data_IF_024430036704
#
_entry.id   IF_024430036704
#
_cell.length_a   1.000
_cell.length_b   1.000
_cell.length_c   1.000
_cell.angle_alpha   90.00
_cell.angle_beta   90.00
_cell.angle_gamma   90.00
#
_symmetry.space_group_name_H-M   'P 1'
#
loop_
_entity.id
_entity.type
_entity.pdbx_description
1 polymer ?
#
# COMPACT_ATOMS: atom_id res chain seq x y z
N UNK A 1 -36.52 33.02 -11.81
CA UNK A 1 -35.18 32.08 -12.57
C UNK A 1 -34.42 32.18 -11.73
N UNK A 2 -33.84 32.95 -10.47
CA UNK A 2 -32.76 32.68 -9.59
C UNK A 2 -32.97 31.21 -8.72
N UNK A 3 -34.04 30.50 -8.53
CA UNK A 3 -34.47 29.55 -8.04
C UNK A 3 -33.47 28.17 -8.48
N UNK A 4 -33.48 27.96 -9.87
CA UNK A 4 -32.78 27.17 -10.22
C UNK A 4 -31.43 26.80 -10.70
N UNK A 5 -31.05 28.50 -10.50
CA UNK A 5 -29.67 28.92 -10.96
C UNK A 5 -28.73 28.33 -9.35
N UNK A 6 -29.38 28.45 -8.12
CA UNK A 6 -28.86 27.90 -6.82
C UNK A 6 -28.70 26.48 -7.03
N UNK A 7 -29.56 25.56 -7.63
CA UNK A 7 -29.84 24.68 -7.10
C UNK A 7 -28.97 23.51 -8.18
N UNK A 8 -28.35 24.27 -9.51
CA UNK A 8 -27.25 23.97 -10.27
C UNK A 8 -25.78 23.95 -9.64
N UNK A 9 -25.79 25.31 -8.95
CA UNK A 9 -24.44 25.27 -8.44
C UNK A 9 -24.66 24.25 -6.87
N UNK A 10 -25.52 23.65 -6.32
CA UNK A 10 -24.94 22.67 -5.28
C UNK A 10 -24.93 21.61 -6.06
N UNK A 11 -25.75 21.19 -7.22
CA UNK A 11 -25.23 20.08 -7.72
C UNK A 11 -23.71 19.90 -8.06
N UNK A 12 -23.27 21.12 -8.82
CA UNK A 12 -21.94 21.19 -9.28
C UNK A 12 -20.73 21.00 -8.18
N UNK A 13 -21.20 21.85 -7.20
CA UNK A 13 -20.34 21.76 -5.34
C UNK A 13 -20.07 20.20 -5.49
N UNK A 14 -21.19 19.35 -5.32
CA UNK A 14 -21.52 18.05 -5.01
C UNK A 14 -20.81 17.15 -5.67
N UNK A 15 -20.65 17.49 -7.23
CA UNK A 15 -19.74 16.40 -8.52
C UNK A 15 -18.01 16.89 -8.27
N UNK A 16 -17.92 18.34 -7.82
CA UNK A 16 -16.63 18.80 -7.91
C UNK A 16 -15.80 18.49 -6.35
N UNK A 17 -16.43 18.13 -5.35
CA UNK A 17 -16.09 17.85 -4.39
C UNK A 17 -16.28 16.10 -3.60
N UNK A 18 -16.84 15.14 -4.81
CA UNK A 18 -16.64 13.99 -4.94
C UNK A 18 -15.66 13.52 -5.54
N UNK A 19 -14.20 13.99 -5.77
CA UNK A 19 -13.30 13.31 -6.62
C UNK A 19 -12.29 13.35 -5.10
N UNK A 20 -12.57 12.63 -3.50
CA UNK A 20 -11.43 12.14 -3.05
C UNK A 20 -11.14 11.21 -3.68
N UNK A 21 -9.91 11.62 -4.41
CA UNK A 21 -9.19 10.06 -5.28
C UNK A 21 -9.12 9.10 -4.59
N UNK A 22 -9.85 8.15 -5.31
CA UNK A 22 -10.04 6.54 -4.72
C UNK A 22 -8.59 5.49 -4.35
N UNK A 23 -8.30 6.22 -3.21
CA UNK A 23 -7.27 5.21 -2.85
C UNK A 23 -8.13 4.17 -1.62
N UNK A 24 -8.10 3.25 -2.65
CA UNK A 24 -8.56 1.92 -1.92
C UNK A 24 -7.83 1.94 -0.29
N UNK A 25 -9.38 1.79 0.70
CA UNK A 25 -8.37 1.13 1.70
C UNK A 25 -7.73 0.24 2.20
N UNK A 26 -6.99 0.32 3.24
CA UNK A 26 -5.77 -1.17 2.79
C UNK A 26 -6.65 -2.63 3.52
N UNK A 27 -6.60 -3.44 3.03
CA UNK A 27 -7.14 -4.69 2.93
C UNK A 27 -6.62 -5.33 4.44
N UNK A 28 -5.95 -5.25 5.41
CA UNK A 28 -5.07 -5.57 6.22
C UNK A 28 -6.27 -5.48 7.37
N UNK A 29 -6.04 -6.32 8.07
CA UNK A 29 -7.16 -6.75 8.87
C UNK A 29 -6.19 -7.61 10.38
N UNK A 30 -6.89 -7.06 11.42
CA UNK A 30 -6.04 -7.61 12.67
C UNK A 30 -6.97 -8.34 13.64
N UNK A 31 -7.29 -9.33 13.30
CA UNK A 31 -8.71 -10.87 14.04
C UNK A 31 -7.59 -11.62 14.68
N UNK A 32 -8.12 -12.04 15.94
CA UNK A 32 -7.41 -13.20 16.91
C UNK A 32 -5.98 -13.18 16.99
N UNK A 33 -5.65 -12.24 17.13
CA UNK A 33 -4.32 -11.39 17.17
C UNK A 33 -3.31 -11.72 15.85
N UNK A 34 -4.02 -11.98 15.12
CA UNK A 34 -3.46 -12.26 13.81
C UNK A 34 -3.71 -11.36 12.94
N UNK A 35 -2.49 -10.69 12.19
CA UNK A 35 -2.79 -9.53 10.79
C UNK A 35 -2.79 -10.46 9.78
N UNK A 36 -3.67 -10.13 8.99
CA UNK A 36 -3.58 -10.90 7.36
C UNK A 36 -4.11 -9.47 6.18
N UNK A 37 -3.94 -10.36 4.76
CA UNK A 37 -4.01 -9.60 3.54
C UNK A 37 -2.96 -8.24 3.24
N UNK A 38 -1.69 -9.07 4.21
CA UNK A 38 -0.36 -8.04 3.77
C UNK A 38 0.42 -8.14 2.25
N UNK A 39 -0.29 -7.04 1.42
CA UNK A 39 0.69 -7.22 0.30
C UNK A 39 1.68 -6.26 0.69
N UNK A 40 2.46 -7.12 0.30
CA UNK A 40 4.02 -6.50 0.19
C UNK A 40 4.07 -6.29 -1.41
N UNK A 41 4.61 -5.19 -2.16
CA UNK A 41 5.46 -5.07 -3.32
C UNK A 41 7.07 -4.92 -3.28
N UNK A 42 7.49 -5.19 -4.78
CA UNK A 42 8.65 -4.87 -5.14
C UNK A 42 8.46 -4.24 -6.42
N UNK A 43 9.12 -2.81 -6.44
CA UNK A 43 9.05 -2.29 -7.91
C UNK A 43 9.71 -2.18 -8.81
N UNK A 44 8.86 -2.44 -10.39
CA UNK A 44 9.43 -2.75 -11.22
C UNK A 44 11.17 -2.33 -11.62
N UNK A 45 11.01 -1.44 -11.29
CA UNK A 45 12.72 -0.20 -10.74
C UNK A 45 13.69 -1.14 -10.15
N UNK A 46 12.92 -1.67 -9.36
CA UNK A 46 14.25 -2.62 -8.60
C UNK A 46 14.85 -3.77 -9.49
N UNK A 47 16.24 -4.40 -9.72
CA UNK A 47 16.70 -4.72 -10.48
C UNK A 47 16.42 -6.41 -9.83
N UNK A 48 16.58 -7.23 -11.16
CA UNK A 48 16.17 -8.88 -10.62
C UNK A 48 17.18 -9.35 -9.31
N UNK A 49 16.54 -9.79 -8.17
CA UNK A 49 17.68 -10.63 -7.50
C UNK A 49 17.34 -11.77 -6.66
N UNK A 50 17.99 -12.72 -7.42
CA UNK A 50 17.99 -13.80 -6.62
C UNK A 50 17.67 -14.23 -4.89
N UNK A 51 18.03 -13.58 -4.41
CA UNK A 51 17.74 -13.00 -2.70
C UNK A 51 16.51 -12.59 -2.20
N UNK A 52 16.19 -11.45 -3.01
CA UNK A 52 15.67 -10.47 -2.31
C UNK A 52 14.18 -11.11 -1.45
N UNK A 53 13.58 -11.72 -2.56
CA UNK A 53 12.74 -12.10 -2.47
C UNK A 53 12.61 -13.37 -0.63
N UNK A 54 13.93 -14.13 -0.82
CA UNK A 54 13.88 -15.03 0.63
C UNK A 54 14.37 -13.98 1.34
N UNK A 55 14.73 -12.82 1.19
CA UNK A 55 15.16 -11.97 2.80
C UNK A 55 14.02 -10.83 2.94
N UNK A 56 12.94 -10.67 2.20
CA UNK A 56 12.25 -10.12 2.59
C UNK A 56 10.95 -11.26 3.61
N UNK A 57 10.77 -12.55 3.01
CA UNK A 57 10.43 -13.37 3.87
C UNK A 57 11.01 -13.56 4.95
N UNK A 58 12.02 -13.53 5.17
CA UNK A 58 13.13 -13.93 6.56
C UNK A 58 13.24 -12.24 7.21
N UNK A 59 12.60 -11.24 6.81
CA UNK A 59 12.56 -10.16 7.36
C UNK A 59 11.45 -9.75 8.00
N UNK A 60 10.22 -10.52 7.19
CA UNK A 60 9.08 -10.31 7.84
C UNK A 60 9.01 -11.69 9.18
N UNK A 61 9.27 -12.37 8.61
CA UNK A 61 9.26 -13.63 10.11
C UNK A 61 9.96 -13.26 11.59
N UNK A 62 11.15 -12.35 10.88
CA UNK A 62 11.77 -11.66 12.06
C UNK A 62 11.15 -10.40 12.54
N UNK A 63 10.52 -9.64 12.03
CA UNK A 63 9.69 -8.53 12.15
C UNK A 63 8.28 -8.95 13.05
N UNK A 64 7.48 -10.18 12.76
CA UNK A 64 6.65 -10.61 13.08
C UNK A 64 6.59 -11.15 14.52
N UNK A 65 8.03 -11.85 15.55
CA UNK A 65 8.53 -11.88 16.33
C UNK A 65 8.72 -10.95 17.11
N UNK A 66 9.47 -9.65 16.54
CA UNK A 66 9.49 -8.78 17.40
C UNK A 66 8.26 -7.55 17.78
N UNK A 67 7.33 -7.85 16.63
CA UNK A 67 5.65 -7.24 16.74
C UNK A 67 4.75 -8.19 18.28
N UNK A 68 5.04 -9.21 18.09
CA UNK A 68 4.38 -10.28 18.90
C UNK A 68 4.74 -9.67 20.53
N UNK A 69 6.48 -9.77 20.43
CA UNK A 69 6.96 -9.18 22.13
C UNK A 69 6.46 -7.79 22.23
N UNK A 70 6.50 -7.35 21.13
CA UNK A 70 6.33 -5.35 21.51
C UNK A 70 5.30 -5.08 21.81
N UNK A 71 4.04 -5.93 21.45
CA UNK A 71 2.69 -5.78 21.58
C UNK A 71 2.18 -6.67 22.94
N UNK A 72 3.04 -7.62 23.98
CA UNK A 72 2.50 -8.10 24.81
C UNK A 72 1.79 -9.29 24.31
N UNK A 73 1.84 -9.92 23.42
CA UNK A 73 1.92 -11.27 22.88
C UNK A 73 0.15 -10.48 22.05
N UNK A 74 -0.26 -9.34 21.39
CA UNK A 74 -1.66 -9.46 20.91
C UNK A 74 -1.28 -9.55 19.30
N UNK A 75 0.16 -9.14 18.80
CA UNK A 75 -0.37 -9.37 17.18
C UNK A 75 0.91 -9.81 16.66
N UNK A 76 0.57 -11.25 15.43
CA UNK A 76 1.62 -11.46 14.80
C UNK A 76 1.31 -11.52 13.12
N UNK A 77 2.58 -11.35 12.26
CA UNK A 77 2.05 -11.27 10.57
C UNK A 77 1.83 -12.97 10.53
N UNK A 78 0.41 -12.84 10.20
CA UNK A 78 -0.10 -14.47 9.63
C UNK A 78 0.21 -14.56 8.24
N UNK A 79 -0.26 -13.43 7.05
CA UNK A 79 -0.96 -13.84 5.53
C UNK A 79 -0.08 -12.89 5.20
N UNK A 80 1.17 -13.02 4.32
CA UNK A 80 1.86 -12.23 3.81
C UNK A 80 1.93 -12.56 1.79
N UNK A 81 1.58 -11.55 1.15
CA UNK A 81 1.50 -11.71 0.16
C UNK A 81 2.28 -10.80 -0.31
N UNK A 82 3.56 -11.34 -1.40
CA UNK A 82 4.49 -10.66 -2.38
C UNK A 82 4.44 -10.79 -3.83
N UNK A 83 4.34 -9.52 -3.90
CA UNK A 83 3.82 -8.86 -5.78
C UNK A 83 5.15 -9.04 -6.34
N UNK A 84 6.10 -9.86 -7.55
CA UNK A 84 7.40 -9.47 -7.50
C UNK A 84 6.49 -8.97 -9.41
N UNK A 85 7.52 -8.46 -9.57
CA UNK A 85 7.14 -7.33 -10.76
C UNK A 85 7.71 -8.03 -12.45
N UNK A 86 6.97 -7.86 -13.11
CA UNK A 86 6.75 -8.57 -14.53
C UNK A 86 8.15 -8.21 -15.13
N UNK A 87 9.10 -7.11 -14.99
CA UNK A 87 10.38 -6.84 -15.25
C UNK A 87 11.16 -7.95 -14.86
N UNK A 88 11.02 -8.94 -13.83
CA UNK A 88 12.17 -10.02 -13.41
C UNK A 88 11.88 -11.04 -14.15
N UNK A 89 12.58 -11.85 -14.23
CA UNK A 89 12.41 -13.13 -14.77
C UNK A 89 11.16 -13.96 -14.18
N UNK A 90 10.27 -15.20 -15.20
CA UNK A 90 9.39 -15.67 -14.48
C UNK A 90 10.19 -17.22 -13.82
N UNK A 91 9.26 -16.94 -12.65
CA UNK A 91 9.88 -18.27 -11.73
C UNK A 91 8.78 -19.39 -11.63
N UNK A 92 8.71 -20.52 -11.61
CA UNK A 92 7.94 -21.50 -11.85
C UNK A 92 7.51 -21.50 -10.26
N UNK A 93 7.95 -21.08 -9.00
CA UNK A 93 7.59 -21.37 -7.78
C UNK A 93 6.69 -20.27 -7.61
N UNK A 94 5.93 -18.91 -8.38
CA UNK A 94 5.65 -18.00 -8.50
C UNK A 94 4.24 -18.57 -8.98
N UNK A 95 3.46 -17.82 -8.52
CA UNK A 95 1.74 -17.93 -9.03
C UNK A 95 1.51 -16.53 -9.75
N UNK A 96 0.56 -16.29 -11.11
CA UNK A 96 0.03 -15.25 -11.47
C UNK A 96 -0.73 -14.75 -10.24
N UNK A 97 -0.24 -12.96 -10.56
CA UNK A 97 -1.10 -12.35 -9.63
C UNK A 97 -2.56 -11.79 -10.33
N UNK A 98 -3.14 -12.13 -9.56
CA UNK A 98 -4.99 -11.58 -9.99
C UNK A 98 -5.50 -10.75 -9.44
N UNK A 99 -5.67 -10.11 -7.96
CA UNK A 99 -6.06 -8.50 -7.54
C UNK A 99 -4.78 -8.18 -7.00
N UNK A 100 -3.72 -8.35 -6.88
CA UNK A 100 -2.47 -7.82 -6.42
C UNK A 100 -2.08 -6.88 -7.40
N UNK A 101 -1.44 -5.23 -7.37
CA UNK A 101 -0.86 -4.84 -8.07
C UNK A 101 -0.26 -3.63 -7.32
N UNK A 102 0.89 -2.90 -7.98
CA UNK A 102 2.01 -1.88 -6.95
C UNK A 102 1.11 -1.29 -6.68
N UNK A 103 -0.01 -0.43 -7.31
CA UNK A 103 -1.11 0.57 -6.95
C UNK A 103 -1.55 0.47 -5.93
N UNK A 104 -1.94 -0.95 -4.93
CA UNK A 104 -2.84 -1.16 -4.38
C UNK A 104 -2.03 -1.75 -2.81
N UNK A 105 -1.13 -2.13 -3.23
CA UNK A 105 0.47 -2.46 -2.45
C UNK A 105 0.43 -2.00 -0.85
N UNK A 106 0.62 -2.27 0.17
CA UNK A 106 0.40 -1.53 1.67
C UNK A 106 2.19 -1.29 2.01
N UNK A 107 3.27 -2.41 1.74
CA UNK A 107 4.15 -1.88 1.73
C UNK A 107 5.08 -2.35 0.44
N UNK A 108 5.86 -1.10 0.01
CA UNK A 108 6.96 -1.67 -1.25
C UNK A 108 8.00 -0.94 -1.11
N UNK A 109 8.97 -1.83 -1.60
CA UNK A 109 10.18 -1.89 -1.97
C UNK A 109 11.14 -1.89 -2.63
N UNK A 110 11.91 0.04 -2.99
CA UNK A 110 12.15 0.69 -3.81
C UNK A 110 13.58 0.60 -4.28
N UNK A 111 14.07 1.01 -5.29
CA UNK A 111 15.31 1.22 -5.13
C UNK A 111 16.54 2.12 -4.21
N UNK A 112 17.34 1.72 -3.91
CA UNK A 112 18.37 2.56 -2.68
C UNK A 112 18.08 4.48 -3.77
N UNK A 113 17.95 5.01 -2.95
CA UNK A 113 17.84 6.78 -3.50
C UNK A 113 19.76 6.75 -3.43
N UNK A 114 18.95 7.21 -5.12
CA UNK A 114 20.43 7.73 -5.73
C UNK A 114 21.25 8.56 -4.76
N UNK A 115 22.83 8.34 -4.59
CA UNK A 115 23.89 9.28 -4.03
C UNK A 115 24.11 10.42 -4.32
N UNK A 116 23.95 11.48 -3.15
CA UNK A 116 23.72 12.86 -3.39
C UNK A 116 24.91 13.33 -4.04
N UNK A 117 25.01 14.31 -5.15
CA UNK A 117 25.77 14.70 -6.05
C UNK A 117 27.03 15.50 -4.84
N UNK A 118 28.12 15.30 -5.20
CA UNK A 118 29.35 15.63 -4.05
C UNK A 118 29.00 17.64 -4.39
N UNK A 119 28.71 17.60 -3.06
CA UNK A 119 28.76 19.19 -2.62
C UNK A 119 29.79 19.78 -3.01
N UNK A 120 29.85 20.51 -3.94
CA UNK A 120 30.65 21.87 -4.48
C UNK A 120 30.48 22.37 -3.97
N UNK A 121 30.88 23.55 -2.39
CA UNK A 121 31.19 24.33 -1.84
C UNK A 121 32.20 24.96 -1.38
N UNK A 122 32.40 25.95 -2.73
CA UNK A 122 33.99 26.84 -2.44
C UNK A 122 33.49 27.70 -1.40
N UNK A 123 33.48 27.96 -0.25
CA UNK A 123 32.79 28.71 0.35
C UNK A 123 32.85 28.70 1.52
N UNK A 124 33.25 27.60 2.42
CA UNK A 124 32.74 27.62 3.79
C UNK A 124 34.24 27.94 4.43
N UNK A 125 33.73 28.78 4.89
CA UNK A 125 35.44 29.20 5.68
C UNK A 125 35.08 28.49 7.11
N UNK A 126 35.98 27.70 7.47
CA UNK A 126 36.38 26.94 8.46
C UNK A 126 36.38 27.28 9.95
N UNK A 127 34.59 27.13 10.44
CA UNK A 127 34.02 26.42 11.88
C UNK A 127 34.80 25.48 12.09
N UNK A 128 35.74 24.63 13.14
CA UNK A 128 35.91 24.15 13.59
C UNK A 128 35.09 23.48 14.79
N UNK A 129 33.96 22.73 14.99
CA UNK A 129 33.13 22.28 15.84
C UNK A 129 31.49 21.77 15.34
N UNK A 130 31.35 21.89 14.06
CA UNK A 130 29.67 21.13 13.53
C UNK A 130 30.59 19.70 13.07
N UNK A 131 30.17 18.53 14.01
CA UNK A 131 30.15 17.41 13.65
C UNK A 131 29.24 17.26 12.62
N UNK A 132 29.26 17.20 11.01
CA UNK A 132 28.59 17.11 10.20
C UNK A 132 28.09 15.62 10.50
N UNK A 133 26.81 15.20 11.16
CA UNK A 133 26.00 14.45 10.76
C UNK A 133 25.69 13.72 9.28
N UNK A 134 26.23 12.67 9.08
CA UNK A 134 25.74 12.26 7.51
C UNK A 134 24.43 12.83 7.31
N UNK A 135 24.30 13.51 6.03
CA UNK A 135 22.56 13.64 5.31
C UNK A 135 21.57 12.10 5.93
N UNK A 136 21.21 12.17 6.68
CA UNK A 136 20.19 11.03 7.43
C UNK A 136 19.24 10.43 6.29
N UNK A 137 19.55 9.70 4.55
CA UNK A 137 18.94 9.75 3.63
C UNK A 137 17.92 8.97 4.26
N UNK A 138 16.54 9.47 4.08
CA UNK A 138 15.77 8.15 4.37
C UNK A 138 15.38 7.08 3.66
N UNK A 139 15.94 5.99 3.88
CA UNK A 139 15.21 5.09 3.24
C UNK A 139 13.86 3.99 3.44
N UNK A 140 13.37 4.97 4.44
CA UNK A 140 12.17 4.38 4.64
C UNK A 140 11.04 5.86 4.90
N UNK A 141 9.27 5.57 4.34
CA UNK A 141 8.87 6.40 4.98
C UNK A 141 7.45 5.88 4.57
N UNK A 142 6.39 6.72 5.65
CA UNK A 142 4.98 6.33 5.35
C UNK A 142 4.51 7.37 4.69
N UNK A 143 3.40 6.98 3.50
CA UNK A 143 2.45 8.38 3.18
C UNK A 143 1.20 8.03 3.93
N UNK A 144 0.42 8.96 4.53
CA UNK A 144 -0.32 8.93 4.97
C UNK A 144 -1.31 10.19 5.00
N UNK A 145 -2.34 10.33 4.92
CA UNK A 145 -3.74 11.51 4.71
C UNK A 145 -4.12 11.91 6.17
N UNK A 146 -3.75 11.24 7.15
CA UNK A 146 -4.16 11.58 8.01
C UNK A 146 -3.27 11.45 9.38
N UNK A 147 -3.67 12.18 10.73
CA UNK A 147 -2.56 12.30 12.04
C UNK A 147 -2.26 10.83 12.57
N UNK A 148 -1.66 11.37 14.09
CA UNK A 148 -1.03 10.36 15.18
C UNK A 148 -2.13 9.22 14.74
N UNK A 149 -2.07 8.07 15.19
CA UNK A 149 -2.69 6.77 15.60
C UNK A 149 -3.93 6.34 14.34
N UNK A 150 -4.02 6.99 13.21
CA UNK A 150 -5.08 6.86 11.79
C UNK A 150 -4.18 5.70 11.06
N UNK A 151 -4.96 5.04 9.94
CA UNK A 151 -4.24 4.55 9.12
C UNK A 151 -3.54 4.68 8.19
N UNK A 152 -2.34 4.68 7.85
CA UNK A 152 -1.73 5.09 6.38
C UNK A 152 -2.31 4.53 5.43
N UNK A 153 -1.38 5.20 4.01
CA UNK A 153 -2.10 4.74 3.01
C UNK A 153 -0.63 3.82 2.41
N UNK A 154 0.36 3.81 2.34
CA UNK A 154 1.26 2.70 2.72
C UNK A 154 2.80 3.32 3.37
N UNK A 155 3.40 1.91 3.34
CA UNK A 155 4.92 2.07 3.53
C UNK A 155 5.50 1.54 2.76
N UNK A 156 6.98 2.89 2.02
CA UNK A 156 7.87 2.70 1.17
C UNK A 156 9.14 2.40 1.83
N UNK A 157 9.68 1.40 1.51
CA UNK A 157 11.27 1.47 2.15
C UNK A 157 12.22 0.92 0.45
N UNK A 158 13.55 1.56 0.97
CA UNK A 158 14.66 1.29 0.26
C UNK A 158 14.92 -0.46 0.72
N UNK A 159 15.62 -1.31 -0.92
CA UNK A 159 15.96 -2.48 -0.92
C UNK A 159 17.10 -2.38 0.01
N UNK A 160 17.80 -1.25 0.17
CA UNK A 160 19.49 -1.91 0.82
C UNK A 160 19.10 -1.50 2.41
N UNK A 161 17.99 -1.06 3.24
CA UNK A 161 17.33 -1.66 4.23
C UNK A 161 18.00 -2.86 4.89
N UNK A 162 17.05 -3.34 3.35
CA UNK A 162 17.02 -5.25 4.10
C UNK A 162 19.01 -5.69 3.71
N UNK A 163 19.40 -5.02 3.08
CA UNK A 163 20.67 -5.55 2.93
C UNK A 163 21.88 -5.36 3.62
N UNK A 164 21.84 -3.72 4.08
CA UNK A 164 22.82 -2.61 4.33
C UNK A 164 22.94 -3.28 5.85
N UNK A 165 23.67 -3.68 6.71
CA UNK A 165 24.27 -4.33 8.21
C UNK A 165 24.40 -2.34 8.96
N UNK A 166 24.97 -1.94 7.69
CA UNK A 166 25.56 0.08 8.70
C UNK A 166 23.79 0.82 8.65
N UNK A 167 23.13 -0.02 8.38
CA UNK A 167 21.75 0.89 8.56
C UNK A 167 20.73 0.20 9.55
N UNK A 168 21.26 -1.04 10.20
CA UNK A 168 20.57 -1.14 11.09
C UNK A 168 20.28 -0.45 12.20
N UNK A 169 19.97 -0.06 12.98
CA UNK A 169 19.72 0.52 14.32
C UNK A 169 20.91 0.14 15.61
N UNK A 170 21.43 1.00 15.91
CA UNK A 170 23.02 0.57 17.03
C UNK A 170 21.60 0.18 18.14
N UNK A 171 20.44 0.63 17.94
CA UNK A 171 19.28 0.03 19.47
C UNK A 171 18.95 -1.40 19.05
N UNK A 172 19.37 -2.30 19.60
CA UNK A 172 18.19 -4.04 19.17
C UNK A 172 17.03 -3.68 18.75
N UNK A 173 16.84 -5.00 18.76
CA UNK A 173 14.87 -4.78 18.38
C UNK A 173 14.43 -4.45 19.77
N UNK A 174 13.10 -3.99 19.76
CA UNK A 174 12.46 -2.93 21.09
C UNK A 174 11.63 -4.27 21.27
N UNK A 175 11.88 -4.61 22.50
CA UNK A 175 11.52 -5.79 23.69
C UNK A 175 9.81 -5.15 23.35
N UNK A 176 9.59 -3.95 24.02
CA UNK A 176 8.46 -3.58 24.03
C UNK A 176 8.52 -2.27 23.10
N UNK A 177 7.04 -1.53 23.12
CA UNK A 177 7.19 -0.54 22.36
C UNK A 177 6.78 0.51 23.84
N UNK A 178 7.45 1.92 23.87
CA UNK A 178 7.79 2.79 25.03
C UNK A 178 6.10 3.07 25.34
N UNK A 179 5.53 2.79 26.64
CA UNK A 179 4.48 3.10 26.99
C UNK A 179 5.03 4.66 28.26
N UNK A 180 2.95 5.00 28.73
CA UNK A 180 3.65 6.08 29.52
C UNK A 180 3.63 5.42 31.16
N UNK A 181 3.88 4.23 31.56
CA UNK A 181 4.29 3.98 33.17
C UNK A 181 5.61 4.55 33.08
N UNK A 182 5.91 4.95 34.34
CA UNK A 182 7.03 5.29 33.89
C UNK A 182 7.66 4.47 35.33
N UNK A 183 7.01 3.82 36.11
CA UNK A 183 7.34 2.64 36.70
C UNK A 183 8.26 1.65 36.38
N UNK A 184 8.41 1.42 35.04
CA UNK A 184 8.84 0.86 34.16
C UNK A 184 10.25 1.05 33.59
N UNK A 185 11.34 1.20 33.75
CA UNK A 185 12.49 1.79 32.97
C UNK A 185 12.80 1.19 31.83
N UNK A 186 12.54 0.11 31.23
CA UNK A 186 12.46 -0.49 30.19
C UNK A 186 11.69 0.22 28.77
N UNK A 187 10.23 0.55 29.21
CA UNK A 187 9.28 0.77 28.41
C UNK A 187 9.32 2.39 28.93
N UNK A 188 9.57 3.01 29.47
CA UNK A 188 9.04 4.59 30.16
C UNK A 188 9.32 5.49 28.91
N UNK A 189 8.24 6.23 28.69
CA UNK A 189 8.55 6.77 27.43
C UNK A 189 9.43 8.15 27.65
N UNK A 190 10.19 8.85 26.73
CA UNK A 190 10.88 10.04 26.87
C UNK A 190 9.72 11.29 26.04
N UNK A 191 8.61 12.02 26.98
CA UNK A 191 8.08 12.74 26.02
C UNK A 191 9.12 13.96 25.78
N UNK A 192 9.94 13.97 26.19
CA UNK A 192 10.59 15.50 26.25
C UNK A 192 11.77 15.57 24.67
N UNK A 193 11.99 13.92 24.04
CA UNK A 193 12.14 13.84 23.00
C UNK A 193 12.10 14.26 21.92
N UNK A 194 13.01 15.45 20.96
CA UNK A 194 12.56 15.51 20.05
C UNK A 194 12.00 14.42 18.63
N UNK A 195 11.56 13.96 18.84
CA UNK A 195 10.86 12.56 17.84
C UNK A 195 10.02 13.45 17.00
N UNK A 196 9.90 12.78 15.86
CA UNK A 196 8.71 13.00 15.05
C UNK A 196 7.44 12.36 15.77
N UNK A 197 7.19 11.04 16.43
CA UNK A 197 6.48 10.84 17.33
C UNK A 197 5.96 11.66 18.06
N UNK A 198 6.64 12.35 18.79
CA UNK A 198 6.28 13.22 20.09
C UNK A 198 5.47 14.52 19.00
N UNK A 199 6.44 14.94 18.25
CA UNK A 199 5.59 16.34 17.42
C UNK A 199 4.50 15.92 16.46
N UNK A 200 4.19 14.88 16.32
CA UNK A 200 3.24 14.42 15.61
C UNK A 200 1.45 13.84 16.36
N UNK A 201 2.00 13.29 17.41
CA UNK A 201 0.98 12.31 18.35
C UNK A 201 1.05 12.70 19.56
N UNK A 202 1.12 14.48 19.84
CA UNK A 202 0.94 15.29 21.48
C UNK A 202 1.64 14.93 22.28
N UNK A 203 3.08 14.11 21.82
CA UNK A 203 3.98 13.80 22.62
C UNK A 203 3.74 12.25 23.57
N UNK A 204 2.61 11.94 23.24
CA UNK A 204 1.88 10.51 23.43
C UNK A 204 3.06 9.41 23.51
N UNK A 205 3.20 8.36 24.36
CA UNK A 205 3.98 7.25 24.53
C UNK A 205 3.33 6.36 22.88
N UNK A 206 4.07 5.52 22.09
CA UNK A 206 4.13 4.55 21.08
C UNK A 206 2.83 3.57 21.78
N UNK A 207 2.91 3.32 22.94
CA UNK A 207 2.18 2.28 23.41
C UNK A 207 0.57 2.86 23.50
N UNK A 208 0.38 4.12 24.04
CA UNK A 208 -0.80 4.76 24.44
C UNK A 208 -1.56 4.97 22.68
N UNK A 209 -1.15 5.39 21.61
CA UNK A 209 -1.23 5.34 20.07
C UNK A 209 -2.06 4.00 19.77
N UNK A 210 -0.76 3.09 19.89
CA UNK A 210 -1.64 1.68 19.30
C UNK A 210 -2.52 1.31 20.07
N UNK A 211 -2.71 1.47 21.57
CA UNK A 211 -4.08 0.67 22.46
C UNK A 211 -4.89 1.37 22.34
N UNK A 212 -5.16 2.79 21.88
CA UNK A 212 -6.47 3.39 21.37
C UNK A 212 -7.02 2.96 20.09
N UNK A 213 -6.20 2.39 18.93
CA UNK A 213 -6.52 2.08 17.45
C UNK A 213 -7.73 1.21 17.68
N UNK A 214 -8.14 1.02 16.75
CA UNK A 214 -9.34 0.06 16.73
C UNK A 214 -9.43 -1.04 16.71
N UNK A 215 -8.04 -1.63 16.87
CA UNK A 215 -7.40 -3.15 16.70
C UNK A 215 -7.01 -3.40 18.01
N UNK A 216 -6.87 -2.79 19.27
CA UNK A 216 -7.18 -3.06 20.51
C UNK A 216 -7.50 -1.98 21.16
N UNK A 217 -8.76 -1.47 21.49
CA UNK A 217 -9.51 -0.34 22.11
C UNK A 217 -10.73 -1.33 22.51
N UNK A 218 -11.40 -1.28 23.30
CA UNK A 218 -11.79 -1.94 24.05
C UNK A 218 -11.98 -3.50 24.44
N UNK A 219 -11.01 -3.91 24.73
CA UNK A 219 -10.14 -4.99 24.87
C UNK A 219 -10.11 -6.07 23.31
N UNK A 220 -10.23 -5.74 21.80
CA UNK A 220 -9.58 -6.21 20.88
C UNK A 220 -8.29 -6.38 21.07
N UNK A 221 -8.18 -8.10 20.71
CA UNK A 221 -6.81 -8.63 20.24
C UNK A 221 -6.07 -9.01 21.82
N UNK A 222 -7.14 -9.41 23.02
CA UNK A 222 -6.21 -9.50 24.21
C UNK A 222 -5.22 -10.31 23.79
N UNK A 223 -4.19 -10.07 25.08
CA UNK A 223 -2.31 -10.87 24.96
C UNK A 223 -3.21 -12.83 24.61
N UNK A 224 -2.27 -13.01 23.73
CA UNK A 224 -2.65 -14.61 23.04
C UNK A 224 -0.98 -15.52 23.27
N UNK A 225 -0.95 -16.03 24.34
CA UNK A 225 0.31 -16.56 24.41
C UNK A 225 0.58 -17.94 23.97
N UNK A 226 1.58 -18.35 23.18
CA UNK A 226 2.11 -19.92 22.70
C UNK A 226 1.53 -19.06 21.03
N UNK A 227 1.10 -18.09 20.33
CA UNK A 227 1.10 -17.88 18.95
C UNK A 227 2.04 -18.14 18.14
N UNK A 228 2.10 -18.71 16.96
CA UNK A 228 3.09 -18.73 16.00
C UNK A 228 3.32 -17.53 14.88
N UNK A 229 4.49 -17.05 15.53
CA UNK A 229 4.94 -15.51 15.08
C UNK A 229 5.47 -15.72 13.56
N UNK A 230 5.46 -17.32 12.89
CA UNK A 230 5.57 -17.51 10.73
C UNK A 230 5.00 -17.23 10.16
N UNK A 231 5.38 -16.21 9.66
CA UNK A 231 3.54 -15.74 8.54
C UNK A 231 3.74 -16.62 7.50
N UNK A 232 2.62 -17.00 7.06
CA UNK A 232 2.29 -18.00 5.71
C UNK A 232 2.63 -16.81 4.68
N UNK A 233 3.65 -17.18 3.78
CA UNK A 233 3.81 -16.31 2.55
C UNK A 233 3.36 -16.99 1.09
N UNK A 234 3.05 -16.38 0.15
CA UNK A 234 2.41 -16.35 -1.33
C UNK A 234 3.40 -15.49 -1.81
N UNK A 235 4.04 -15.66 -2.88
CA UNK A 235 4.32 -15.31 -4.40
C UNK A 235 4.05 -14.83 -5.11
N UNK A 236 3.21 -13.84 -5.84
CA UNK A 236 2.58 -14.08 -6.90
C UNK A 236 3.32 -12.81 -8.15
N UNK A 237 3.09 -12.95 -8.97
CA UNK A 237 4.48 -12.55 -10.18
C UNK A 237 2.86 -11.52 -10.58
N UNK A 238 3.34 -10.15 -10.45
CA UNK A 238 2.81 -9.13 -12.02
C UNK A 238 2.96 -9.94 -12.91
N UNK A 239 1.44 -9.70 -13.69
CA UNK A 239 1.70 -10.10 -15.42
C UNK A 239 2.00 -9.05 -15.95
N UNK A 240 2.94 -9.48 -17.72
CA UNK A 240 3.43 -8.65 -18.19
C UNK A 240 2.55 -7.81 -18.78
N UNK A 241 1.19 -8.39 -19.12
CA UNK A 241 0.25 -7.95 -19.67
C UNK A 241 -0.86 -7.65 -18.94
N UNK A 242 -1.52 -6.50 -18.52
CA UNK A 242 -2.29 -6.43 -17.15
C UNK A 242 -3.74 -6.53 -18.10
N UNK A 243 -4.41 -7.60 -18.18
CA UNK A 243 -6.27 -7.31 -18.48
C UNK A 243 -6.65 -6.41 -17.25
N UNK A 244 -7.37 -5.45 -18.06
CA UNK A 244 -8.76 -4.70 -17.09
C UNK A 244 -9.91 -5.43 -17.92
N UNK A 245 -10.28 -5.53 -17.40
CA UNK A 245 -12.46 -6.10 -17.32
C UNK A 245 -12.89 -4.81 -16.92
N UNK A 246 -13.92 -4.60 -17.63
CA UNK A 246 -14.49 -3.56 -17.59
C UNK A 246 -15.92 -4.25 -17.97
N UNK A 247 -16.42 -4.12 -16.66
CA UNK A 247 -17.97 -5.15 -16.83
C UNK A 247 -19.28 -3.95 -17.03
N UNK A 248 -19.94 -4.14 -17.95
CA UNK A 248 -21.17 -2.87 -17.68
C UNK A 248 -22.39 -3.76 -17.55
N UNK A 249 -23.33 -3.28 -16.64
CA UNK A 249 -24.71 -3.35 -16.58
C UNK A 249 -25.69 -2.96 -17.49
N UNK A 250 -26.28 -4.25 -18.10
CA UNK A 250 -27.35 -3.83 -19.14
C UNK A 250 -29.05 -4.38 -18.57
N UNK A 251 -28.77 -4.46 -17.37
CA UNK A 251 -30.15 -4.36 -16.34
C UNK A 251 -30.98 -3.12 -17.46
N UNK A 252 -32.96 -3.43 -16.87
CA UNK A 252 -33.62 -2.19 -16.85
C UNK A 252 -33.44 -1.22 -17.17
N UNK A 253 -32.52 -0.51 -16.01
CA UNK A 253 -32.99 0.61 -15.22
C UNK A 253 -31.64 1.18 -15.77
N UNK A 254 -31.02 0.56 -16.75
CA UNK A 254 -29.81 0.80 -17.59
C UNK A 254 -30.15 1.73 -18.83
N UNK A 255 -31.57 1.20 -19.64
CA UNK A 255 -32.20 1.90 -20.70
C UNK A 255 -32.71 3.09 -20.15
N UNK A 256 -33.11 3.58 -18.75
CA UNK A 256 -33.53 4.63 -18.89
C UNK A 256 -32.47 5.55 -18.83
N UNK A 257 -33.18 6.87 -19.45
CA UNK A 257 -32.45 8.13 -19.58
C UNK A 257 -30.70 8.39 -20.11
N UNK A 258 -30.59 7.21 -21.21
CA UNK A 258 -29.62 7.27 -22.23
C UNK A 258 -28.13 6.73 -20.97
N UNK A 259 -28.65 5.91 -20.16
CA UNK A 259 -27.13 5.93 -19.03
C UNK A 259 -26.65 4.59 -19.58
N UNK A 260 -26.95 3.82 -20.17
CA UNK A 260 -26.45 2.62 -21.31
C UNK A 260 -25.71 3.17 -22.10
N UNK A 261 -25.93 4.01 -22.58
CA UNK A 261 -24.94 4.97 -24.32
C UNK A 261 -23.87 5.66 -23.06
N UNK A 262 -24.30 6.56 -22.06
CA UNK A 262 -22.88 7.69 -21.44
C UNK A 262 -22.21 6.22 -21.03
N UNK A 263 -22.33 4.80 -20.40
CA UNK A 263 -21.66 4.02 -19.99
C UNK A 263 -20.79 3.16 -21.16
N UNK A 264 -21.06 3.28 -22.15
CA UNK A 264 -20.62 2.81 -23.14
C UNK A 264 -19.43 3.27 -23.54
N UNK A 265 -19.83 4.89 -23.82
CA UNK A 265 -19.08 5.98 -24.28
C UNK A 265 -17.98 6.29 -23.45
N UNK A 266 -17.75 6.00 -22.16
CA UNK A 266 -16.84 5.79 -20.85
C UNK A 266 -16.32 4.37 -21.46
N UNK A 267 -16.82 3.37 -21.29
CA UNK A 267 -16.25 2.15 -21.60
C UNK A 267 -14.71 2.32 -22.93
N UNK A 268 -15.92 2.69 -23.95
CA UNK A 268 -14.76 3.23 -25.41
C UNK A 268 -13.79 4.00 -24.78
N UNK A 269 -13.63 5.32 -23.88
CA UNK A 269 -12.34 6.28 -23.87
C UNK A 269 -11.47 5.24 -23.00
N UNK A 270 -12.03 4.41 -22.02
CA UNK A 270 -11.08 3.83 -20.86
C UNK A 270 -10.50 2.71 -21.83
N UNK A 271 -10.91 2.38 -22.95
CA UNK A 271 -10.25 0.93 -23.88
C UNK A 271 -9.15 2.10 -24.64
N UNK A 272 -9.93 3.30 -25.09
CA UNK A 272 -8.77 4.05 -26.27
C UNK A 272 -7.73 4.82 -25.03
N UNK A 273 -7.99 5.15 -23.82
CA UNK A 273 -7.35 6.08 -22.97
C UNK A 273 -5.58 5.04 -22.69
N UNK A 274 -6.09 3.79 -22.47
CA UNK A 274 -5.33 2.72 -22.19
C UNK A 274 -4.69 1.95 -23.43
N UNK A 275 -3.89 2.82 -23.92
CA UNK A 275 -3.05 2.45 -25.32
C UNK A 275 -1.61 1.09 -25.25
N UNK A 276 -1.59 1.42 -23.72
CA UNK A 276 0.03 0.92 -23.10
C UNK A 276 -0.34 -0.68 -24.35
N UNK A 277 1.12 -1.18 -24.63
CA UNK A 277 0.59 -2.12 -25.45
C UNK A 277 0.87 -3.61 -24.29
N UNK A 278 1.01 -3.21 -23.01
CA UNK A 278 1.24 -3.47 -21.82
C UNK A 278 -0.24 -3.95 -20.88
N UNK A 279 -1.23 -3.17 -21.00
CA UNK A 279 -3.21 -3.50 -21.04
C UNK A 279 -3.61 -4.02 -21.69
N UNK A 280 -4.08 -5.11 -21.66
CA UNK A 280 -5.36 -5.65 -22.36
C UNK A 280 -6.60 -5.31 -22.08
N UNK A 281 -7.75 -4.55 -22.54
CA UNK A 281 -8.99 -4.05 -22.63
C UNK A 281 -9.99 -4.65 -23.10
N UNK A 282 -10.50 -5.41 -21.97
CA UNK A 282 -11.72 -6.27 -22.37
C UNK A 282 -12.74 -5.85 -21.35
N UNK A 283 -13.74 -5.31 -22.11
CA UNK A 283 -15.74 -5.20 -21.94
C UNK A 283 -16.13 -6.01 -22.41
N UNK A 284 -16.84 -6.23 -20.98
CA UNK A 284 -18.30 -7.11 -21.27
C UNK A 284 -19.39 -6.51 -20.40
N UNK A 285 -20.69 -7.49 -20.81
CA UNK A 285 -22.14 -6.58 -20.46
C UNK A 285 -22.33 -7.97 -19.71
N UNK A 286 -23.48 -7.71 -18.71
CA UNK A 286 -24.17 -8.19 -17.55
C UNK A 286 -25.86 -7.90 -17.42
N UNK A 287 -26.92 -8.69 -17.70
CA UNK A 287 -27.97 -8.31 -17.17
C UNK A 287 -29.19 -9.49 -17.55
N UNK A 288 -30.28 -9.49 -17.06
CA UNK A 288 -30.95 -10.50 -16.83
C UNK A 288 -31.92 -11.52 -17.35
N UNK A 289 -30.70 -12.07 -18.23
CA UNK A 289 -31.26 -13.31 -19.01
C UNK A 289 -30.08 -13.95 -18.88
N UNK A 290 -29.91 -15.62 -18.42
CA UNK A 290 -28.90 -17.10 -18.76
C UNK A 290 -28.01 -16.86 -19.28
N UNK A 291 -26.66 -16.26 -19.76
CA UNK A 291 -25.87 -16.39 -20.64
C UNK A 291 -24.93 -16.18 -19.91
N UNK A 292 -23.84 -17.06 -19.44
CA UNK A 292 -22.79 -16.78 -18.88
C UNK A 292 -21.96 -15.77 -19.39
N UNK A 293 -21.53 -14.47 -18.65
CA UNK A 293 -20.96 -13.21 -19.56
C UNK A 293 -19.35 -13.68 -19.53
N UNK A 294 -18.70 -14.83 -19.41
CA UNK A 294 -17.24 -14.98 -19.58
C UNK A 294 -17.28 -15.71 -21.47
N UNK A 295 -18.50 -16.62 -21.66
CA UNK A 295 -18.66 -16.52 -23.29
C UNK A 295 -18.82 -15.61 -23.89
N UNK A 296 -18.85 -14.42 -23.85
CA UNK A 296 -18.99 -13.53 -24.66
C UNK A 296 -17.71 -12.52 -24.53
N UNK A 297 -16.77 -12.79 -24.04
CA UNK A 297 -15.57 -11.08 -23.86
C UNK A 297 -14.30 -12.74 -24.93
N UNK A 298 -14.52 -11.43 -26.20
CA UNK A 298 -13.46 -11.67 -27.39
C UNK A 298 -12.32 -11.06 -26.84
N UNK A 299 -11.19 -11.60 -27.37
CA UNK A 299 -9.63 -11.12 -26.96
C UNK A 299 -9.80 -10.02 -28.09
N UNK A 300 -9.63 -8.71 -27.97
CA UNK A 300 -9.33 -8.24 -29.27
C UNK A 300 -8.29 -7.60 -29.28
N UNK A 301 -6.71 -8.61 -29.78
CA UNK A 301 -5.09 -8.49 -29.98
C UNK A 301 -5.26 -7.51 -31.11
N UNK A 302 -6.34 -6.51 -31.99
CA UNK A 302 -5.72 -5.61 -32.64
C UNK A 302 -5.70 -4.31 -32.65
N UNK A 303 -4.68 -3.23 -32.55
CA UNK A 303 -5.06 -1.83 -32.76
C UNK A 303 -5.56 -1.87 -34.58
N UNK A 304 -6.85 -1.91 -34.22
CA UNK A 304 -7.45 -1.41 -35.30
C UNK A 304 -8.65 -0.80 -35.40
N UNK A 305 -9.13 0.08 -35.64
CA UNK A 305 -10.38 0.96 -35.96
C UNK A 305 -11.75 -0.16 -36.26
N UNK A 306 -12.34 -0.48 -35.36
CA UNK A 306 -13.58 -1.08 -35.28
C UNK A 306 -14.39 0.03 -35.38
N UNK A 307 -15.61 0.35 -36.05
CA UNK A 307 -16.61 1.55 -36.12
C UNK A 307 -18.19 0.22 -35.93
N UNK A 308 -18.31 0.49 -34.58
CA UNK A 308 -19.94 -0.13 -34.22
C UNK A 308 -20.83 0.56 -34.79
N UNK A 309 -21.66 -0.29 -35.70
CA UNK A 309 -23.06 -0.28 -36.00
C UNK A 309 -23.89 -0.12 -34.83
N UNK A 310 -25.00 0.69 -34.72
CA UNK A 310 -26.03 0.32 -33.71
C UNK A 310 -26.84 -1.12 -33.40
#
# INVERSE_FOLDING_TARGET
>A
MAKKCLWLLFVVLFLVTGIEGVSRESAITLQNNEYTNILVSISPEVSASSTLVATIKTTFTKASAILYQATNHRAVFRDVTILVPSTWPTDPSYTAATTQVFSNSDIVFVPPPAPAPPQSNPGAGQLAGSSATPRRVDVASTKAFAGCGLPGIRITMATDLLTNRALTPTFGAPVQFCDDDQSNSSTAHNYEAPSHHNLRCGHRSTWAVISESSDFNNGNNPPRPGLSTTPVFTVVQAPKTRRLVVAIDTSSIMAVNEKLREVHQAATTVQRENTSPDVDVVVTSFGGGDEDPLAAATPTTTPTSADFSL
#
